data_IF_213824615057
#
_entry.id   IF_213824615057
#
_cell.length_a   1.000
_cell.length_b   1.000
_cell.length_c   1.000
_cell.angle_alpha   90.00
_cell.angle_beta   90.00
_cell.angle_gamma   90.00
#
_symmetry.space_group_name_H-M   'P 1'
#
loop_
_entity.id
_entity.type
_entity.pdbx_description
1 polymer ?
#
# COMPACT_ATOMS: atom_id res chain seq x y z
N UNK A 1 -18.16 -8.72 -13.46
CA UNK A 1 -18.65 -10.01 -13.28
C UNK A 1 -20.06 -9.19 -14.23
N UNK A 2 -20.55 -9.85 -15.20
CA UNK A 2 -22.13 -9.81 -15.78
C UNK A 2 -23.47 -10.69 -15.37
N UNK A 3 -24.06 -10.09 -15.25
CA UNK A 3 -25.01 -10.58 -14.52
C UNK A 3 -26.48 -10.70 -14.83
N UNK A 4 -27.25 -11.18 -14.42
CA UNK A 4 -28.47 -10.95 -14.99
C UNK A 4 -29.68 -10.42 -14.09
N UNK A 5 -30.17 -8.77 -14.31
CA UNK A 5 -30.64 -8.33 -13.34
C UNK A 5 -32.04 -8.08 -14.23
N UNK A 6 -33.17 -7.92 -13.26
CA UNK A 6 -34.60 -7.62 -14.13
C UNK A 6 -34.59 -8.14 -15.77
N UNK A 7 -34.27 -8.97 -15.77
CA UNK A 7 -34.27 -9.82 -17.57
C UNK A 7 -33.47 -8.99 -18.32
N UNK A 8 -32.18 -8.38 -17.85
CA UNK A 8 -31.03 -7.08 -18.80
C UNK A 8 -30.04 -7.63 -18.07
N UNK A 9 -29.29 -7.96 -18.88
CA UNK A 9 -27.73 -8.35 -18.97
C UNK A 9 -27.18 -7.24 -18.00
N UNK A 10 -26.61 -6.69 -17.23
CA UNK A 10 -25.66 -5.96 -16.67
C UNK A 10 -24.29 -6.37 -16.06
N UNK A 11 -23.61 -5.60 -16.68
CA UNK A 11 -22.31 -5.60 -16.07
C UNK A 11 -21.78 -4.90 -14.68
N UNK A 12 -21.98 -5.71 -13.56
CA UNK A 12 -21.60 -5.11 -12.04
C UNK A 12 -20.38 -5.49 -11.18
N UNK A 13 -19.77 -4.28 -10.68
CA UNK A 13 -18.38 -4.09 -10.48
C UNK A 13 -18.47 -5.17 -9.07
N UNK A 14 -17.99 -6.34 -8.95
CA UNK A 14 -18.10 -6.83 -7.65
C UNK A 14 -16.49 -6.38 -6.78
N UNK A 15 -16.98 -5.79 -5.78
CA UNK A 15 -16.31 -5.23 -4.62
C UNK A 15 -15.51 -6.51 -3.97
N UNK A 16 -13.97 -6.58 -4.34
CA UNK A 16 -12.93 -7.38 -3.49
C UNK A 16 -12.26 -6.61 -2.83
N UNK A 17 -12.46 -7.50 -1.88
CA UNK A 17 -11.42 -7.00 -0.43
C UNK A 17 -10.64 -7.71 0.59
N UNK A 18 -9.39 -7.39 0.41
CA UNK A 18 -8.00 -7.92 0.56
C UNK A 18 -7.88 -7.83 1.99
N UNK A 19 -7.36 -8.47 2.90
CA UNK A 19 -7.34 -8.39 4.28
C UNK A 19 -5.95 -9.26 4.20
N UNK A 20 -5.24 -8.66 4.63
CA UNK A 20 -3.65 -9.13 5.65
C UNK A 20 -3.43 -9.38 6.96
N UNK A 21 -3.70 -10.53 7.16
CA UNK A 21 -3.00 -10.78 9.04
C UNK A 21 -1.18 -10.90 8.48
N UNK A 22 -0.60 -10.06 9.41
CA UNK A 22 0.81 -10.27 9.47
C UNK A 22 1.29 -9.61 10.85
N UNK A 23 2.18 -10.14 11.50
CA UNK A 23 2.91 -10.29 12.69
C UNK A 23 3.67 -8.62 12.55
N UNK A 24 4.10 -8.21 11.11
CA UNK A 24 4.76 -7.03 11.36
C UNK A 24 3.96 -5.87 10.11
N UNK A 25 4.18 -4.51 10.72
CA UNK A 25 3.63 -3.44 9.54
C UNK A 25 3.53 -4.17 8.45
N UNK A 26 2.78 -3.31 8.04
CA UNK A 26 2.35 -3.61 6.37
C UNK A 26 3.44 -2.62 5.59
N UNK A 27 3.76 -3.04 4.27
CA UNK A 27 4.61 -2.04 3.54
C UNK A 27 3.84 -0.95 2.99
N UNK A 28 4.73 0.34 2.74
CA UNK A 28 4.41 1.30 2.20
C UNK A 28 4.67 1.01 0.88
N UNK A 29 4.57 -0.07 0.17
CA UNK A 29 4.31 -0.29 -1.60
C UNK A 29 3.32 -0.57 -2.01
N UNK A 30 3.19 -0.05 -3.03
CA UNK A 30 1.83 -1.06 -3.99
C UNK A 30 2.37 -1.56 -5.10
N UNK A 31 1.83 -2.74 -5.54
CA UNK A 31 2.45 -3.49 -6.57
C UNK A 31 0.68 -2.91 -7.23
N UNK A 32 1.16 -2.83 -9.07
CA UNK A 32 0.57 -2.28 -9.79
C UNK A 32 0.22 -3.89 -10.93
N UNK A 33 -0.69 -4.47 -11.07
CA UNK A 33 -0.48 -5.91 -11.75
C UNK A 33 -1.97 -5.42 -12.68
N UNK A 34 -1.23 -5.05 -14.06
CA UNK A 34 -2.24 -4.82 -15.10
C UNK A 34 -2.39 -6.17 -15.83
N UNK A 35 -3.46 -6.72 -16.17
CA UNK A 35 -3.76 -7.83 -17.11
C UNK A 35 -3.03 -7.59 -18.58
N UNK A 36 -2.62 -6.33 -19.04
CA UNK A 36 -2.30 -5.88 -20.10
C UNK A 36 -0.57 -5.68 -20.03
N UNK A 37 -0.13 -5.87 -18.39
CA UNK A 37 1.35 -5.15 -18.75
C UNK A 37 1.87 -7.30 -17.77
N UNK A 38 3.13 -7.19 -18.94
CA UNK A 38 3.63 -8.12 -18.51
C UNK A 38 4.42 -8.76 -17.10
N UNK A 39 4.96 -7.44 -16.32
CA UNK A 39 5.59 -6.83 -15.24
C UNK A 39 4.58 -6.58 -14.20
N UNK A 40 4.77 -6.95 -12.53
CA UNK A 40 4.41 -6.51 -12.07
C UNK A 40 5.45 -4.97 -11.22
N UNK A 41 4.46 -3.75 -11.22
CA UNK A 41 5.14 -2.82 -11.03
C UNK A 41 5.03 -2.43 -9.64
N UNK A 42 6.13 -2.31 -9.00
CA UNK A 42 6.16 -2.14 -7.53
C UNK A 42 6.58 -0.70 -7.05
N UNK A 43 5.41 0.59 -6.48
CA UNK A 43 5.58 1.69 -6.29
C UNK A 43 5.71 2.03 -4.99
N UNK A 44 6.05 3.40 -4.18
CA UNK A 44 5.63 3.74 -3.51
C UNK A 44 4.50 4.15 -2.77
N UNK A 45 3.43 4.16 -2.16
CA UNK A 45 2.03 4.60 -1.53
C UNK A 45 2.36 6.20 -1.68
N UNK A 46 3.05 6.62 -1.38
CA UNK A 46 3.36 8.42 -1.39
C UNK A 46 3.41 8.83 -2.72
N UNK A 47 4.12 8.36 -4.13
CA UNK A 47 3.88 8.70 -5.13
C UNK A 47 2.18 8.46 -5.45
N UNK A 48 1.74 7.44 -5.28
CA UNK A 48 0.29 7.55 -5.67
C UNK A 48 -0.70 8.20 -4.66
N UNK A 49 -0.11 9.07 -3.25
CA UNK A 49 -1.14 9.42 -2.73
C UNK A 49 -1.68 8.64 -1.81
N UNK A 50 -1.23 7.50 -1.55
CA UNK A 50 -2.02 6.74 -0.55
C UNK A 50 -1.52 6.49 0.51
N UNK A 51 -1.88 6.01 1.65
CA UNK A 51 -1.77 5.66 3.27
C UNK A 51 -2.45 5.03 3.76
N UNK A 52 -1.74 3.89 4.62
CA UNK A 52 -2.31 3.08 5.87
C UNK A 52 -3.37 3.87 6.74
N UNK A 53 -4.61 4.29 6.54
CA UNK A 53 -4.91 5.18 7.78
C UNK A 53 -6.01 4.04 8.79
N UNK A 54 -5.81 4.33 10.22
CA UNK A 54 -6.61 3.66 10.85
C UNK A 54 -8.08 3.48 10.19
N UNK A 55 -8.80 2.50 10.66
CA UNK A 55 -9.74 2.31 10.23
C UNK A 55 -10.97 2.88 11.85
N UNK A 56 -11.94 3.21 11.55
CA UNK A 56 -13.04 4.29 12.48
C UNK A 56 -13.99 3.54 12.50
N UNK A 57 -14.75 2.75 13.51
CA UNK A 57 -15.87 2.18 13.25
C UNK A 57 -16.99 3.15 13.18
N UNK A 58 -17.81 3.29 12.49
CA UNK A 58 -19.10 4.08 12.25
C UNK A 58 -19.49 4.83 13.66
N UNK A 59 -19.87 4.35 14.92
CA UNK A 59 -20.14 4.24 16.02
C UNK A 59 -19.26 5.12 16.65
N UNK A 60 -17.93 4.78 16.23
CA UNK A 60 -17.20 5.99 17.15
C UNK A 60 -16.09 6.69 16.30
N UNK A 61 -16.86 7.65 15.11
CA UNK A 61 -16.42 8.60 14.60
C UNK A 61 -16.36 10.15 14.89
N UNK A 62 -17.06 10.13 15.77
CA UNK A 62 -17.40 11.84 16.51
C UNK A 62 -16.59 11.49 18.11
N UNK A 63 -15.58 10.46 18.49
CA UNK A 63 -15.26 10.54 19.58
C UNK A 63 -13.44 11.10 19.50
N UNK A 64 -12.83 11.55 19.89
CA UNK A 64 -11.42 12.29 19.57
C UNK A 64 -10.99 11.04 19.23
N UNK A 65 -10.31 10.68 18.46
CA UNK A 65 -9.78 9.94 17.85
C UNK A 65 -8.03 9.86 18.18
N UNK A 66 -7.05 10.56 18.74
CA UNK A 66 -6.00 10.84 19.39
C UNK A 66 -5.91 9.63 20.44
N UNK A 67 -7.28 9.19 21.11
CA UNK A 67 -6.95 8.50 22.40
C UNK A 67 -7.02 6.89 21.92
N UNK A 68 -7.54 6.32 20.74
CA UNK A 68 -7.88 5.24 20.06
C UNK A 68 -6.97 4.63 19.50
N UNK A 69 -6.28 3.22 20.58
CA UNK A 69 -5.20 2.10 19.73
C UNK A 69 -5.89 1.65 18.51
N UNK A 70 -5.38 1.76 17.25
CA UNK A 70 -6.06 1.38 16.31
C UNK A 70 -5.70 -0.14 16.03
N UNK A 71 -6.11 -1.38 15.65
CA UNK A 71 -5.73 -2.78 14.97
C UNK A 71 -6.02 -2.64 13.60
N UNK A 72 -6.81 -2.11 13.11
CA UNK A 72 -7.03 -2.12 11.64
C UNK A 72 -6.71 -0.87 10.98
N UNK A 73 -5.79 -1.04 10.04
CA UNK A 73 -6.05 -0.39 8.98
C UNK A 73 -6.59 -0.56 7.81
N UNK A 74 -6.83 0.86 6.81
CA UNK A 74 -7.41 0.58 5.03
C UNK A 74 -6.11 1.23 4.79
N UNK A 75 -6.50 1.05 3.57
CA UNK A 75 -6.06 1.65 2.69
C UNK A 75 -6.59 2.78 1.91
N UNK A 76 -5.94 4.33 1.82
CA UNK A 76 -6.99 5.01 1.78
C UNK A 76 -5.93 6.01 0.68
N UNK A 77 -6.77 6.72 -0.09
CA UNK A 77 -6.36 8.21 -0.83
C UNK A 77 -6.07 8.96 0.29
N UNK A 78 -4.97 9.86 0.18
CA UNK A 78 -4.89 11.08 1.38
C UNK A 78 -5.03 12.46 0.40
N UNK A 79 -5.11 12.25 -0.62
CA UNK A 79 -5.81 13.59 -0.99
C UNK A 79 -7.40 13.76 -1.47
N UNK A 80 -7.82 15.05 -0.73
CA UNK A 80 -9.10 15.23 -0.81
C UNK A 80 -9.51 15.30 -2.72
N UNK A 81 -10.44 14.69 -3.10
CA UNK A 81 -10.98 14.05 -3.84
C UNK A 81 -10.64 15.54 -5.01
N UNK A 82 -9.93 15.11 -6.37
CA UNK A 82 -10.32 15.37 -7.63
C UNK A 82 -8.82 14.88 -8.65
N UNK A 83 -9.32 13.43 -8.45
CA UNK A 83 -8.10 12.54 -9.70
C UNK A 83 -9.01 13.24 -10.74
N UNK A 84 -7.77 13.30 -11.57
CA UNK A 84 -7.83 12.90 -13.40
C UNK A 84 -8.31 11.63 -13.86
N UNK A 85 -9.39 11.01 -14.36
CA UNK A 85 -9.71 10.21 -14.99
C UNK A 85 -8.62 9.06 -15.38
N UNK A 86 -7.36 9.50 -16.28
CA UNK A 86 -6.73 9.12 -16.21
C UNK A 86 -5.49 8.39 -15.00
N UNK A 87 -5.24 8.92 -14.02
CA UNK A 87 -4.87 8.50 -12.58
C UNK A 87 -5.76 7.66 -11.95
N UNK A 88 -7.34 8.14 -11.80
CA UNK A 88 -8.37 6.57 -11.23
C UNK A 88 -7.97 5.43 -11.73
N UNK A 89 -8.08 5.39 -13.13
CA UNK A 89 -7.47 3.68 -13.79
C UNK A 89 -6.20 3.12 -13.42
N UNK A 90 -5.33 3.88 -12.64
CA UNK A 90 -3.94 3.30 -12.26
C UNK A 90 -4.76 2.68 -10.81
N UNK A 91 -5.55 3.21 -9.97
CA UNK A 91 -6.06 2.49 -8.73
C UNK A 91 -7.24 1.33 -9.17
N UNK A 92 -7.22 0.79 -10.13
CA UNK A 92 -8.45 -0.30 -10.49
C UNK A 92 -6.99 -1.33 -10.08
N UNK A 93 -6.09 -1.37 -10.56
CA UNK A 93 -5.18 -2.77 -10.66
C UNK A 93 -4.26 -2.42 -9.30
N UNK A 94 -4.41 -1.18 -8.36
CA UNK A 94 -3.14 -1.07 -7.16
C UNK A 94 -3.81 -2.46 -5.83
N UNK A 95 -2.80 -3.34 -5.65
CA UNK A 95 -2.99 -4.11 -4.32
C UNK A 95 -1.63 -4.17 -3.40
N UNK A 96 -2.08 -3.73 -2.44
CA UNK A 96 -1.11 -3.42 -0.84
C UNK A 96 0.07 -4.98 -1.22
N UNK A 97 0.97 -4.34 -1.79
CA UNK A 97 2.78 -4.85 -1.82
C UNK A 97 2.82 -5.60 -0.29
N UNK A 98 3.11 -7.09 -0.42
CA UNK A 98 3.34 -8.03 0.85
C UNK A 98 4.77 -7.92 0.58
N UNK A 99 5.54 -7.31 1.17
CA UNK A 99 7.19 -7.75 2.06
C UNK A 99 7.64 -8.54 2.62
N UNK A 100 7.88 -9.76 2.62
CA UNK A 100 7.99 -10.90 3.55
C UNK A 100 9.64 -10.74 4.03
N UNK A 101 9.60 -10.17 5.06
CA UNK A 101 11.16 -9.85 6.21
C UNK A 101 12.00 -11.19 6.28
N UNK A 102 11.22 -12.26 5.87
CA UNK A 102 12.35 -13.59 6.02
C UNK A 102 12.76 -14.48 4.64
N UNK A 103 11.96 -13.45 3.37
CA UNK A 103 12.54 -13.45 2.36
C UNK A 103 13.21 -12.32 2.20
N UNK A 104 14.84 -13.10 1.21
CA UNK A 104 15.40 -12.08 0.66
C UNK A 104 14.89 -11.40 -1.11
N UNK A 105 14.23 -10.28 -0.61
CA UNK A 105 13.83 -9.52 -2.29
C UNK A 105 14.87 -9.24 -2.53
N UNK A 106 15.28 -9.49 -4.15
CA UNK A 106 16.21 -8.98 -5.06
C UNK A 106 16.57 -7.86 -5.13
N UNK A 107 15.74 -6.70 -4.56
CA UNK A 107 15.70 -5.53 -4.52
C UNK A 107 16.13 -4.98 -3.30
N UNK A 108 16.20 -5.58 -2.13
CA UNK A 108 17.32 -4.31 -1.29
C UNK A 108 18.42 -4.36 -1.34
N UNK A 109 18.44 -2.59 -1.22
CA UNK A 109 19.89 -2.25 -1.18
C UNK A 109 20.76 -2.17 -0.28
N UNK A 110 22.06 -2.77 -0.24
CA UNK A 110 23.02 -3.22 0.79
C UNK A 110 22.87 -1.65 1.75
N UNK A 111 22.15 -2.88 2.84
CA UNK A 111 22.60 -1.77 4.10
C UNK A 111 24.04 -1.39 4.72
N UNK A 112 25.22 -1.81 3.44
CA UNK A 112 27.08 -2.04 4.49
C UNK A 112 26.36 -0.11 4.59
N UNK A 113 26.85 -0.10 5.81
CA UNK A 113 27.58 1.13 6.34
C UNK A 113 29.36 0.92 6.72
N UNK A 114 30.40 1.53 5.20
CA UNK A 114 31.74 1.64 5.57
C UNK A 114 32.08 2.14 6.83
N UNK A 115 32.41 2.03 8.19
CA UNK A 115 32.90 2.45 9.15
C UNK A 115 34.57 2.50 8.64
N UNK A 116 34.87 3.93 8.49
CA UNK A 116 36.27 4.46 8.57
C UNK A 116 36.76 5.04 9.92
N UNK A 117 37.56 3.72 10.60
CA UNK A 117 38.17 4.26 12.21
C UNK A 117 39.50 5.60 11.26
N UNK A 118 39.36 6.51 12.08
CA UNK A 118 40.53 7.66 11.92
C UNK A 118 41.70 6.88 12.10
N UNK A 119 42.95 6.60 11.19
CA UNK A 119 43.89 6.25 11.48
C UNK A 119 44.83 6.96 12.52
N UNK A 120 45.52 6.34 13.60
CA UNK A 120 46.15 6.68 14.50
C UNK A 120 46.95 7.48 13.92
N UNK A 121 47.31 9.11 14.80
CA UNK A 121 48.40 10.20 14.38
C UNK A 121 49.43 9.17 14.27
N UNK A 122 50.31 9.83 13.17
CA UNK A 122 51.96 9.46 13.05
C UNK A 122 52.38 9.65 14.31
N UNK A 123 53.10 8.27 14.88
CA UNK A 123 53.74 8.53 15.56
C UNK A 123 55.60 9.61 15.57
N UNK A 124 55.25 10.66 16.80
CA UNK A 124 56.52 11.60 15.89
C UNK A 124 58.17 10.94 16.43
#
# INVERSE_FOLDING_TARGET
QMVLYKDVNKVVPVPTVVAIESPFPPSDKIAITSIQRAAEEIIPMKQMKMDWVPYIPFGKRERQVDRVKFQIFILACTQRRHLKEERARNFEYCLPYFCDPFKEDKIEQSSEVQLLFPSEPPVV
#
